data_IF_119580024776
#
_entry.id   IF_119580024776
#
_cell.length_a   1.000
_cell.length_b   1.000
_cell.length_c   1.000
_cell.angle_alpha   90.00
_cell.angle_beta   90.00
_cell.angle_gamma   90.00
#
_symmetry.space_group_name_H-M   'P 1'
#
loop_
_entity.id
_entity.type
_entity.pdbx_description
1 polymer ?
#
# COMPACT_ATOMS: atom_id res chain seq x y z
N UNK A 1 14.96 3.06 -9.21
CA UNK A 1 13.98 1.92 -10.13
C UNK A 1 12.48 2.43 -9.88
N UNK A 2 11.70 1.52 -10.78
CA UNK A 2 10.54 1.70 -10.42
C UNK A 2 9.26 0.23 -10.38
N UNK A 3 8.39 0.28 -9.79
CA UNK A 3 7.83 -1.61 -9.70
C UNK A 3 6.60 -1.04 -9.78
N UNK A 4 5.60 -2.20 -10.59
CA UNK A 4 4.13 -1.75 -10.52
C UNK A 4 3.92 -2.77 -9.19
N UNK A 5 2.59 -2.22 -8.47
CA UNK A 5 2.12 -3.22 -7.34
C UNK A 5 0.56 -3.39 -7.58
N UNK A 6 0.16 -4.66 -7.12
CA UNK A 6 -1.48 -4.80 -7.09
C UNK A 6 -1.07 -5.95 -5.80
N UNK A 7 -2.82 -5.95 -5.30
CA UNK A 7 -2.94 -7.06 -4.02
C UNK A 7 -4.10 -6.78 -3.05
N UNK A 8 -4.20 -7.38 -1.96
CA UNK A 8 -5.65 -6.54 -1.42
C UNK A 8 -5.25 -6.13 -0.11
N UNK A 9 -5.96 -5.12 0.25
CA UNK A 9 -5.96 -4.08 1.54
C UNK A 9 -7.10 -4.41 2.37
N UNK A 10 -6.43 -4.67 3.59
CA UNK A 10 -7.56 -5.29 4.53
C UNK A 10 -7.47 -4.35 6.00
N UNK A 11 -8.23 -3.97 6.49
CA UNK A 11 -9.02 -2.84 7.44
C UNK A 11 -9.40 -3.51 8.71
N UNK A 12 -8.93 -3.32 9.33
CA UNK A 12 -9.55 -3.47 10.92
C UNK A 12 -9.65 -2.08 12.26
N UNK A 13 -10.74 -2.33 12.45
CA UNK A 13 -11.88 -3.48 12.50
C UNK A 13 -12.64 -3.42 11.26
N UNK A 14 -12.61 -2.37 10.27
CA UNK A 14 -13.29 -1.86 9.20
C UNK A 14 -13.69 -0.58 8.61
N UNK A 15 -13.78 -0.16 7.43
CA UNK A 15 -13.80 1.28 7.39
C UNK A 15 -15.57 1.74 7.29
N UNK A 16 -16.04 2.34 7.94
CA UNK A 16 -17.54 2.75 8.47
C UNK A 16 -17.39 4.31 7.54
N UNK A 17 -18.94 4.09 8.21
CA UNK A 17 -19.83 5.87 7.65
C UNK A 17 -19.10 6.96 8.23
N UNK A 18 -18.40 6.64 10.02
CA UNK A 18 -17.92 7.72 10.81
C UNK A 18 -16.50 7.18 10.72
N UNK A 19 -15.73 8.07 10.84
CA UNK A 19 -14.12 8.44 10.50
C UNK A 19 -13.97 7.77 12.17
N UNK A 20 -13.36 6.54 11.89
CA UNK A 20 -12.53 5.84 12.95
C UNK A 20 -11.06 5.62 12.58
N UNK A 21 -10.17 5.23 13.60
CA UNK A 21 -9.05 4.72 13.44
C UNK A 21 -8.95 3.22 12.99
N UNK A 22 -7.88 3.32 11.74
CA UNK A 22 -7.91 1.76 11.47
C UNK A 22 -6.48 1.47 11.40
N UNK A 23 -6.56 -0.06 11.62
CA UNK A 23 -5.22 -0.74 11.29
C UNK A 23 -5.65 -1.14 9.56
N UNK A 24 -4.48 -0.57 9.10
CA UNK A 24 -4.28 -1.08 7.32
C UNK A 24 -3.11 -2.16 6.66
N UNK A 25 -3.58 -2.98 6.39
CA UNK A 25 -2.68 -4.09 6.31
C UNK A 25 -2.77 -4.25 3.83
N UNK A 26 -1.63 -3.93 3.68
CA UNK A 26 -1.54 -4.07 2.18
C UNK A 26 -0.89 -5.01 2.09
N UNK A 27 -0.95 -6.35 1.21
CA UNK A 27 -0.50 -7.61 0.89
C UNK A 27 -0.65 -7.69 -0.67
N UNK A 28 0.78 -7.28 -1.34
CA UNK A 28 0.78 -7.31 -2.83
C UNK A 28 1.02 -8.71 -3.28
N UNK A 29 0.77 -8.76 -4.51
CA UNK A 29 1.89 -10.18 -5.16
C UNK A 29 3.10 -9.61 -6.34
N UNK A 30 3.91 -10.56 -6.53
CA UNK A 30 5.17 -9.72 -7.23
C UNK A 30 4.36 -9.21 -8.97
N UNK A 31 5.09 -8.18 -8.97
CA UNK A 31 4.64 -7.45 -9.70
C UNK A 31 6.01 -7.13 -10.51
N UNK A 32 5.45 -6.42 -12.04
CA UNK A 32 6.88 -6.42 -12.61
C UNK A 32 7.47 -4.90 -12.21
N UNK A 33 8.84 -4.84 -12.42
CA UNK A 33 9.80 -3.69 -12.27
C UNK A 33 10.26 -3.37 -13.46
N UNK A 34 10.79 -1.90 -13.49
CA UNK A 34 11.50 -1.39 -14.07
C UNK A 34 12.79 -1.36 -13.94
N UNK A 35 14.03 -1.76 -13.86
CA UNK A 35 15.18 -1.53 -12.76
C UNK A 35 16.34 -0.74 -13.71
N UNK A 36 16.35 0.48 -13.29
CA UNK A 36 17.98 1.13 -13.59
C UNK A 36 18.91 1.48 -13.03
N UNK A 37 18.91 0.56 -11.74
CA UNK A 37 19.75 0.33 -10.59
C UNK A 37 21.19 -0.08 -10.92
N UNK A 38 20.56 -0.96 -11.83
CA UNK A 38 21.78 -2.27 -12.49
C UNK A 38 21.98 -3.62 -11.11
N UNK A 39 21.31 -3.59 -10.47
CA UNK A 39 20.62 -4.44 -9.23
C UNK A 39 20.15 -6.11 -10.31
N UNK A 40 19.50 -5.82 -11.11
CA UNK A 40 19.07 -6.96 -12.27
C UNK A 40 17.37 -6.81 -11.29
N UNK A 41 16.54 -5.93 -11.15
CA UNK A 41 15.66 -6.90 -10.25
C UNK A 41 14.10 -6.66 -11.79
N UNK A 42 13.75 -7.79 -11.53
CA UNK A 42 12.38 -8.57 -12.22
C UNK A 42 11.12 -8.22 -11.76
N UNK A 43 11.27 -8.37 -10.59
CA UNK A 43 10.01 -8.28 -10.01
C UNK A 43 9.70 -8.32 -8.34
N UNK A 44 8.82 -7.17 -7.81
CA UNK A 44 8.79 -7.41 -6.88
C UNK A 44 7.33 -7.20 -6.11
N UNK A 45 7.23 -8.08 -4.78
CA UNK A 45 5.96 -7.70 -3.92
C UNK A 45 6.51 -6.85 -2.61
N UNK A 46 5.16 -5.98 -2.39
CA UNK A 46 5.09 -4.99 -1.45
C UNK A 46 4.48 -5.41 -0.42
N UNK A 47 4.65 -5.55 1.02
CA UNK A 47 3.62 -5.79 1.98
C UNK A 47 3.98 -4.81 3.14
N UNK A 48 2.72 -3.47 3.26
CA UNK A 48 2.86 -2.95 4.21
C UNK A 48 2.34 -3.05 5.50
N UNK A 49 1.80 -2.21 6.72
CA UNK A 49 1.35 -2.18 7.50
C UNK A 49 0.85 -0.76 8.56
N UNK A 50 -0.18 -0.12 8.22
CA UNK A 50 -0.28 1.44 8.88
C UNK A 50 -1.31 1.11 10.12
N UNK A 51 -0.82 2.04 11.01
CA UNK A 51 -1.66 1.83 12.57
C UNK A 51 -2.31 3.63 12.27
N UNK A 52 -3.44 3.62 13.05
CA UNK A 52 -4.09 4.80 13.41
C UNK A 52 -4.47 5.92 12.52
N UNK A 53 -4.70 4.96 11.22
CA UNK A 53 -4.90 5.72 9.81
C UNK A 53 -7.21 6.08 10.18
N UNK A 54 -7.33 7.70 9.72
CA UNK A 54 -8.96 7.86 9.91
C UNK A 54 -9.12 7.80 8.63
N UNK A 55 -9.63 6.62 8.72
CA UNK A 55 -10.82 6.88 7.37
C UNK A 55 -12.23 6.80 6.98
N UNK A 56 -13.20 7.21 6.40
CA UNK A 56 -14.54 7.16 6.91
C UNK A 56 -14.58 6.86 4.76
N UNK A 57 -15.95 6.40 4.88
CA UNK A 57 -16.50 5.90 3.76
C UNK A 57 -17.35 7.54 2.75
N UNK A 58 -17.91 8.67 3.96
CA UNK A 58 -18.19 9.69 3.97
C UNK A 58 -17.12 11.10 3.20
N UNK A 59 -16.24 10.92 3.69
CA UNK A 59 -15.27 11.86 3.80
C UNK A 59 -14.35 11.92 2.38
N UNK A 60 -14.58 10.79 1.48
CA UNK A 60 -13.77 10.69 0.24
C UNK A 60 -11.96 10.95 0.28
N UNK A 61 -11.75 10.41 1.85
CA UNK A 61 -10.15 10.52 2.30
C UNK A 61 -9.72 9.42 3.02
N UNK A 62 -8.67 8.75 2.64
CA UNK A 62 -7.84 8.61 3.75
C UNK A 62 -6.90 9.67 4.62
N UNK A 63 -6.83 9.27 6.03
CA UNK A 63 -6.24 9.89 6.76
C UNK A 63 -4.74 9.70 6.79
N UNK A 64 -3.62 10.98 7.11
CA UNK A 64 -2.20 10.61 7.37
C UNK A 64 -2.14 9.20 8.19
N UNK A 65 -1.53 8.33 8.00
CA UNK A 65 -0.62 7.44 9.15
C UNK A 65 0.99 7.15 9.05
N UNK A 66 1.49 6.81 9.90
CA UNK A 66 2.77 5.86 9.73
C UNK A 66 2.63 4.59 9.77
N UNK A 67 3.25 3.77 8.98
CA UNK A 67 3.50 2.20 8.67
C UNK A 67 5.08 1.66 9.01
N UNK A 68 5.41 0.38 8.16
CA UNK A 68 6.51 -0.14 8.24
C UNK A 68 5.73 -1.26 7.02
N UNK A 69 6.87 -1.72 6.03
CA UNK A 69 6.95 -2.79 5.03
C UNK A 69 7.65 -3.38 4.60
N UNK A 70 7.85 -4.32 3.92
CA UNK A 70 8.34 -4.97 3.56
C UNK A 70 8.61 -5.19 1.92
N UNK A 71 9.35 -4.71 1.38
CA UNK A 71 9.54 -5.28 -0.19
C UNK A 71 10.63 -6.71 -0.59
N UNK A 72 10.04 -7.59 -0.98
CA UNK A 72 10.66 -8.81 -1.31
C UNK A 72 10.70 -8.72 -3.08
N UNK A 73 12.01 -8.86 -3.21
CA UNK A 73 12.49 -8.47 -4.68
C UNK A 73 12.97 -9.97 -4.91
N UNK A 74 12.90 -9.91 -6.48
CA UNK A 74 13.08 -11.17 -7.24
C UNK A 74 13.92 -10.39 -8.56
N UNK A 75 14.99 -11.42 -8.65
CA UNK A 75 16.20 -10.47 -9.30
C UNK A 75 16.05 -11.41 -10.31
N UNK A 76 16.44 -11.07 -11.66
CA UNK A 76 16.77 -11.50 -13.03
C UNK A 76 16.69 -13.14 -13.38
N UNK A 77 17.72 -13.77 -12.12
CA UNK A 77 18.48 -15.39 -12.09
C UNK A 77 17.37 -16.13 -10.92
N UNK A 78 16.58 -15.12 -10.59
CA UNK A 78 15.43 -16.09 -9.18
C UNK A 78 15.55 -15.69 -8.01
N UNK A 79 16.62 -15.29 -7.87
CA UNK A 79 17.39 -14.81 -6.48
C UNK A 79 16.58 -13.70 -5.51
N UNK A 80 16.26 -14.34 -4.21
CA UNK A 80 15.28 -13.44 -3.89
C UNK A 80 15.79 -12.69 -2.68
N UNK A 81 15.68 -11.46 -2.45
CA UNK A 81 16.15 -10.35 -2.01
C UNK A 81 14.99 -9.69 -0.82
N UNK A 82 15.20 -8.96 0.02
CA UNK A 82 14.35 -8.11 0.94
C UNK A 82 14.41 -6.85 1.14
N UNK A 83 14.42 -5.56 1.44
CA UNK A 83 14.13 -4.23 2.25
C UNK A 83 12.65 -4.44 3.00
N UNK A 84 13.37 -3.69 4.11
CA UNK A 84 12.19 -3.09 5.10
C UNK A 84 12.58 -1.52 4.97
N UNK A 85 11.09 -1.53 5.28
CA UNK A 85 11.17 0.23 4.62
C UNK A 85 10.05 0.89 5.58
N UNK A 86 9.99 2.19 6.54
CA UNK A 86 9.59 3.36 6.88
C UNK A 86 8.49 3.79 6.00
N UNK A 87 7.53 3.69 6.00
CA UNK A 87 6.69 4.69 5.55
C UNK A 87 5.65 5.75 6.20
N UNK A 88 4.81 6.19 5.14
CA UNK A 88 4.03 7.54 5.54
C UNK A 88 3.23 7.76 4.70
N UNK A 89 1.72 7.47 4.75
CA UNK A 89 0.66 7.78 3.78
C UNK A 89 0.68 9.60 4.23
N UNK A 90 0.85 10.55 3.02
CA UNK A 90 1.01 11.71 3.06
C UNK A 90 -0.11 12.50 2.83
N UNK A 91 -0.82 11.87 1.29
CA UNK A 91 -2.07 12.20 1.57
C UNK A 91 -3.41 11.32 0.86
N UNK A 92 -4.21 11.35 0.83
CA UNK A 92 -5.38 10.57 0.27
C UNK A 92 -6.46 11.27 -0.69
N UNK A 93 -6.58 11.23 -1.95
CA UNK A 93 -7.28 11.90 -2.58
C UNK A 93 -8.33 10.61 -3.43
N UNK A 94 -9.50 10.57 -2.65
CA UNK A 94 -10.86 9.66 -3.12
C UNK A 94 -10.38 8.29 -2.94
N UNK A 95 -9.88 7.53 -3.77
CA UNK A 95 -9.17 5.59 -3.34
C UNK A 95 -7.88 5.91 -3.63
N UNK A 96 -6.97 7.09 -3.52
CA UNK A 96 -5.70 6.99 -3.96
C UNK A 96 -4.68 7.50 -2.97
N UNK A 97 -3.99 6.69 -2.47
CA UNK A 97 -3.27 7.53 -1.41
C UNK A 97 -1.57 7.52 -2.05
N UNK A 98 -1.40 8.60 -1.48
CA UNK A 98 0.46 9.01 -1.60
C UNK A 98 1.13 8.20 -1.04
N UNK A 99 1.98 7.74 -0.82
CA UNK A 99 3.05 7.27 0.20
C UNK A 99 4.24 7.24 -0.01
N UNK A 100 5.26 7.89 1.17
CA UNK A 100 6.46 8.44 0.76
C UNK A 100 7.29 7.46 2.02
N UNK A 101 8.70 7.20 1.55
CA UNK A 101 9.66 6.60 3.04
C UNK A 101 10.75 6.81 2.74
N UNK A 102 11.49 5.39 3.46
CA UNK A 102 12.50 4.97 2.90
C UNK A 102 12.66 4.00 3.58
N UNK A 103 14.13 2.89 2.64
CA UNK A 103 14.46 1.72 2.90
C UNK A 103 15.54 1.96 4.02
N UNK A 104 15.30 0.99 5.38
CA UNK A 104 16.28 1.15 6.62
C UNK A 104 17.23 -0.02 6.44
N UNK A 105 16.61 -0.86 5.33
CA UNK A 105 17.85 -2.45 5.22
C UNK A 105 17.05 -3.31 3.87
N UNK A 106 18.39 -3.76 3.56
CA UNK A 106 18.54 -4.74 2.70
C UNK A 106 19.00 -3.69 1.11
N UNK A 107 18.85 -3.81 0.03
CA UNK A 107 18.89 -3.69 -0.92
C UNK A 107 18.59 -2.18 -1.22
N UNK A 108 19.09 -1.08 -1.47
CA UNK A 108 18.85 0.26 -1.46
C UNK A 108 18.16 0.86 0.18
N UNK A 109 19.36 0.25 0.84
CA UNK A 109 19.56 1.27 2.04
C UNK A 109 19.90 2.54 1.94
N UNK A 110 19.08 3.21 2.85
CA UNK A 110 18.73 5.10 2.64
C UNK A 110 18.39 5.49 1.49
N UNK A 111 17.88 4.95 0.32
CA UNK A 111 17.38 5.50 -0.58
C UNK A 111 15.53 5.47 -0.35
N UNK A 112 15.26 7.04 -1.24
CA UNK A 112 13.67 7.46 -0.74
C UNK A 112 13.29 6.51 -1.18
N UNK A 113 12.08 6.13 -0.94
CA UNK A 113 10.75 5.07 -1.02
C UNK A 113 9.33 6.22 -1.13
N UNK A 114 8.97 6.31 -2.80
CA UNK A 114 7.65 6.66 -3.38
C UNK A 114 6.94 6.49 -3.57
N UNK A 115 5.08 6.55 -3.45
CA UNK A 115 4.65 5.64 -4.61
C UNK A 115 2.90 5.61 -4.29
N UNK A 116 2.28 5.72 -5.22
CA UNK A 116 1.06 5.79 -5.37
C UNK A 116 0.21 4.50 -5.55
N UNK A 117 -0.84 4.63 -4.45
CA UNK A 117 -1.81 3.19 -4.56
C UNK A 117 -3.33 3.80 -4.45
N UNK A 118 -4.24 3.07 -5.93
CA UNK A 118 -5.24 3.21 -5.70
C UNK A 118 -6.05 2.20 -4.93
N UNK A 119 -6.92 2.27 -4.12
CA UNK A 119 -7.92 1.30 -3.36
C UNK A 119 -9.09 1.16 -3.54
N UNK A 120 -9.71 -0.01 -4.27
CA UNK A 120 -11.21 -0.05 -4.66
C UNK A 120 -12.11 -0.10 -3.55
N UNK A 121 -12.04 0.81 -2.84
CA UNK A 121 -12.40 0.94 -1.47
C UNK A 121 -14.44 1.61 -2.59
N UNK A 122 -14.05 2.85 -3.28
CA UNK A 122 -15.29 3.04 -4.21
C UNK A 122 -15.80 2.21 -5.49
N UNK A 123 -16.22 1.12 -5.13
CA UNK A 123 -16.84 0.27 -6.51
C UNK A 123 -18.42 0.49 -6.75
N UNK A 124 -18.60 1.50 -6.04
CA UNK A 124 -20.61 2.49 -6.64
C UNK A 124 -20.90 2.51 -5.26
N UNK A 125 -21.23 3.68 -4.94
CA UNK A 125 -22.25 4.40 -4.28
C UNK A 125 -23.12 3.50 -3.02
N UNK A 126 -22.54 2.13 -3.08
CA UNK A 126 -23.39 0.78 -2.34
C UNK A 126 -22.80 0.46 -1.69
N UNK A 127 -21.09 0.13 -1.84
CA UNK A 127 -20.27 -1.08 -1.12
C UNK A 127 -20.60 -0.63 0.49
N UNK A 128 -20.49 0.76 0.74
CA UNK A 128 -20.53 1.04 2.35
C UNK A 128 -21.59 0.96 2.92
N UNK A 129 -23.16 1.42 2.69
CA UNK A 129 -23.93 1.00 2.60
C UNK A 129 -25.25 0.41 2.09
N UNK A 130 -24.92 -0.47 1.31
CA UNK A 130 -25.95 -2.29 1.15
C UNK A 130 -24.75 -2.99 1.42
N UNK A 131 -25.10 -3.83 2.61
CA UNK A 131 -25.09 -5.11 3.17
C UNK A 131 -24.14 -5.38 4.08
N UNK A 132 -23.56 -4.62 4.89
CA UNK A 132 -22.79 -5.00 5.92
C UNK A 132 -23.47 -4.57 7.13
N UNK A 133 -24.39 -5.93 7.93
CA UNK A 133 -24.96 -5.94 9.30
C UNK A 133 -23.76 -5.87 10.38
N UNK A 134 -23.31 -4.66 10.37
CA UNK A 134 -22.36 -4.73 11.71
C UNK A 134 -20.89 -4.27 11.09
N UNK A 135 -20.41 -4.57 10.43
CA UNK A 135 -19.02 -4.97 9.83
C UNK A 135 -18.22 -3.70 8.75
N UNK A 136 -18.34 -3.38 8.10
CA UNK A 136 -17.87 -1.61 7.28
C UNK A 136 -16.96 -2.87 6.44
N UNK A 137 -16.19 -2.27 5.49
CA UNK A 137 -15.63 -2.58 4.21
C UNK A 137 -14.10 -3.24 5.09
N UNK A 138 -14.01 -4.55 5.26
CA UNK A 138 -12.72 -5.22 5.82
C UNK A 138 -11.72 -5.42 4.53
N UNK A 139 -11.94 -5.66 3.50
CA UNK A 139 -11.04 -5.88 2.05
C UNK A 139 -11.12 -5.16 1.04
N UNK A 140 -9.88 -4.92 0.46
CA UNK A 140 -10.63 -3.84 -1.09
C UNK A 140 -9.21 -4.40 -1.48
N UNK A 141 -9.36 -4.54 -2.99
CA UNK A 141 -8.23 -4.66 -4.16
C UNK A 141 -7.65 -2.87 -4.06
N UNK A 142 -5.90 -2.97 -4.18
CA UNK A 142 -5.78 -2.56 -4.86
C UNK A 142 -4.50 -2.49 -5.77
N UNK A 143 -4.74 -1.31 -6.71
CA UNK A 143 -3.25 -1.78 -7.94
C UNK A 143 -2.56 0.18 -7.57
N UNK A 144 -1.12 0.03 -8.15
CA UNK A 144 -0.50 1.20 -8.34
C UNK A 144 1.21 0.58 -8.69
N UNK A 145 2.12 2.12 -8.08
CA UNK A 145 3.11 1.72 -8.78
C UNK A 145 4.09 2.29 -7.76
N UNK A 146 5.22 2.06 -7.35
CA UNK A 146 6.07 2.11 -6.61
C UNK A 146 7.61 2.92 -7.19
N UNK A 147 8.32 3.42 -6.12
CA UNK A 147 9.82 3.91 -6.89
C UNK A 147 10.80 3.77 -5.26
N UNK A 148 12.06 2.91 -5.93
CA UNK A 148 13.40 3.33 -5.02
C UNK A 148 14.44 4.33 -5.53
N UNK A 149 14.98 5.12 -5.26
CA UNK A 149 16.07 6.13 -5.59
C UNK A 149 15.92 6.84 -5.18
#
# INVERSE_FOLDING_TARGET
>A
MSCTAAGETHFSPGVQLFPLPQQIAYEGKNSGCVDNSGVGIREAKISAGFRDVIISCVAGGFGTGSGSGIIEWTLDDGTKLSSQVDLRIDHTILNTSSVSGHVRQGPFQEQSFSGEFTTALFGGAGKCTAGAPFGGVRNAAFTGQFSVG
#
